data_IF_727632821918
#
_entry.id   IF_727632821918
#
_cell.length_a   1.000
_cell.length_b   1.000
_cell.length_c   1.000
_cell.angle_alpha   90.00
_cell.angle_beta   90.00
_cell.angle_gamma   90.00
#
_symmetry.space_group_name_H-M   'P 1'
#
loop_
_entity.id
_entity.type
_entity.pdbx_description
1 polymer ?
#
# COMPACT_ATOMS: atom_id res chain seq x y z
N UNK A 1 19.99 26.38 -10.30
CA UNK A 1 21.47 25.15 -10.76
C UNK A 1 21.47 24.33 -8.97
N UNK A 2 20.02 23.93 -8.25
CA UNK A 2 20.30 23.33 -7.41
C UNK A 2 19.01 22.37 -7.25
N UNK A 3 17.72 22.10 -8.25
CA UNK A 3 17.20 21.25 -7.89
C UNK A 3 17.03 19.97 -7.57
N UNK A 4 18.68 19.13 -8.23
CA UNK A 4 18.87 17.92 -7.62
C UNK A 4 19.43 17.84 -6.48
N UNK A 5 19.98 18.96 -5.83
CA UNK A 5 20.05 18.94 -4.14
C UNK A 5 18.34 19.09 -3.22
N UNK A 6 17.78 19.62 -3.77
CA UNK A 6 16.71 20.14 -3.09
C UNK A 6 15.62 18.66 -3.36
N UNK A 7 16.20 17.86 -4.48
CA UNK A 7 15.19 16.70 -4.52
C UNK A 7 15.68 15.76 -3.55
N UNK A 8 17.20 15.82 -3.53
CA UNK A 8 17.87 14.49 -2.51
C UNK A 8 17.43 14.71 -0.68
N UNK A 9 17.60 16.15 -0.61
CA UNK A 9 17.01 16.34 0.80
C UNK A 9 15.45 16.13 0.83
N UNK A 10 14.57 16.45 0.24
CA UNK A 10 13.30 16.25 -0.41
C UNK A 10 13.03 14.85 0.07
N UNK A 11 13.52 13.63 -0.56
CA UNK A 11 13.04 12.69 -0.54
C UNK A 11 13.99 12.17 0.68
N UNK A 12 14.91 11.90 1.80
CA UNK A 12 14.93 12.22 2.57
C UNK A 12 14.94 12.10 3.87
N UNK A 13 14.02 13.59 3.95
CA UNK A 13 12.69 14.21 4.83
C UNK A 13 11.69 13.88 4.66
N UNK A 14 11.27 12.83 3.55
CA UNK A 14 9.52 12.58 3.32
C UNK A 14 9.30 11.45 4.75
N UNK A 15 8.00 11.59 5.28
CA UNK A 15 7.21 11.11 6.88
C UNK A 15 6.92 9.72 6.31
N UNK A 16 6.62 8.76 6.43
CA UNK A 16 5.95 7.75 6.04
C UNK A 16 5.10 8.02 5.46
N UNK A 17 4.50 7.28 4.52
CA UNK A 17 3.52 7.69 3.64
C UNK A 17 2.80 6.00 3.65
N UNK A 18 1.81 6.07 4.06
CA UNK A 18 0.69 5.05 3.82
C UNK A 18 0.51 4.74 1.80
N UNK A 19 1.02 4.01 1.23
CA UNK A 19 0.97 3.74 -0.05
C UNK A 19 0.00 3.65 -0.41
N UNK A 20 -0.09 2.29 -0.26
CA UNK A 20 -1.57 1.26 -0.63
C UNK A 20 -2.02 0.78 0.61
N UNK A 21 -2.86 0.75 1.01
CA UNK A 21 -3.84 -0.04 1.93
C UNK A 21 -5.60 -0.65 0.75
N UNK A 22 -5.91 -1.76 1.44
CA UNK A 22 -6.61 -2.51 0.35
C UNK A 22 -7.80 -1.95 1.07
N UNK A 23 -8.96 -1.01 0.27
CA UNK A 23 -9.68 -0.09 0.93
C UNK A 23 -11.20 -0.40 0.21
N UNK A 24 -12.11 -0.81 1.11
CA UNK A 24 -13.29 -1.01 0.08
C UNK A 24 -14.17 0.45 0.65
N UNK A 25 -13.61 0.84 1.27
CA UNK A 25 -14.12 1.71 1.88
C UNK A 25 -13.85 3.75 2.01
N UNK A 26 -13.24 4.39 1.28
CA UNK A 26 -12.89 5.18 1.25
C UNK A 26 -12.94 6.01 -0.08
N UNK A 27 -14.40 6.96 -0.48
CA UNK A 27 -14.74 7.74 -1.88
C UNK A 27 -13.78 8.74 -1.42
N UNK A 28 -12.84 8.80 -0.99
CA UNK A 28 -12.45 10.24 -0.56
C UNK A 28 -10.50 10.58 -0.42
N UNK A 29 -10.13 9.77 -0.96
CA UNK A 29 -8.47 10.11 -1.01
C UNK A 29 -8.14 10.44 -2.46
N UNK A 30 -7.00 11.17 -2.96
CA UNK A 30 -6.92 11.77 -3.99
C UNK A 30 -5.52 11.17 -4.03
N UNK A 31 -5.79 9.47 -4.89
CA UNK A 31 -4.88 8.60 -5.69
C UNK A 31 -6.06 8.16 -6.43
N UNK A 32 -5.77 8.32 -8.22
CA UNK A 32 -6.43 7.92 -9.13
C UNK A 32 -5.85 6.17 -8.95
N UNK A 33 -6.08 5.48 -7.98
CA UNK A 33 -5.83 4.33 -8.16
C UNK A 33 -6.69 3.44 -8.87
N UNK A 34 -5.99 2.58 -9.83
CA UNK A 34 -6.50 1.85 -11.04
C UNK A 34 -7.55 1.06 -10.78
N UNK A 35 -8.52 0.81 -10.69
CA UNK A 35 -9.36 0.14 -10.39
C UNK A 35 -9.43 -0.19 -11.92
N UNK A 36 -9.74 -2.04 -12.50
CA UNK A 36 -10.11 -2.47 -13.19
C UNK A 36 -11.62 -2.43 -13.76
N UNK A 37 -12.03 -2.10 -14.50
CA UNK A 37 -13.76 -2.37 -15.06
C UNK A 37 -14.30 -3.02 -14.57
N UNK A 38 -14.06 -4.32 -13.97
CA UNK A 38 -14.07 -5.76 -13.15
C UNK A 38 -15.17 -4.93 -12.14
N UNK A 39 -13.80 -4.47 -11.38
CA UNK A 39 -13.98 -3.95 -10.06
C UNK A 39 -13.39 -5.12 -8.96
N UNK A 40 -13.38 -6.24 -9.67
CA UNK A 40 -12.53 -7.52 -8.85
C UNK A 40 -11.14 -7.47 -8.70
N UNK A 41 -10.73 -6.39 -9.65
CA UNK A 41 -8.96 -5.97 -9.53
C UNK A 41 -9.00 -4.54 -8.91
N UNK A 42 -8.01 -4.65 -7.83
CA UNK A 42 -7.14 -3.50 -7.19
C UNK A 42 -5.68 -3.64 -7.62
N UNK A 43 -5.24 -2.57 -8.34
CA UNK A 43 -3.72 -2.21 -8.61
C UNK A 43 -3.15 -1.39 -8.46
N UNK A 44 -1.89 -1.13 -7.86
CA UNK A 44 -0.94 -0.06 -8.57
C UNK A 44 0.09 -0.34 -8.76
N UNK A 45 0.03 0.33 -10.41
CA UNK A 45 1.32 0.01 -11.05
C UNK A 45 2.31 0.36 -10.66
N UNK A 46 3.57 0.43 -11.56
CA UNK A 46 4.96 0.03 -11.28
C UNK A 46 5.48 1.50 -10.89
N UNK A 47 5.78 1.44 -9.33
CA UNK A 47 6.34 3.14 -9.10
C UNK A 47 7.82 2.83 -8.46
N UNK A 48 8.57 4.14 -8.41
CA UNK A 48 10.18 4.17 -8.35
C UNK A 48 10.14 4.64 -6.66
N UNK A 49 11.24 3.87 -5.84
CA UNK A 49 11.17 4.35 -4.35
C UNK A 49 12.89 4.70 -4.36
N UNK A 50 13.01 5.08 -3.53
CA UNK A 50 14.71 5.82 -3.42
C UNK A 50 15.43 3.99 -2.95
N UNK A 51 14.62 2.49 -2.65
CA UNK A 51 14.85 1.57 -2.39
C UNK A 51 14.96 0.53 -3.73
N UNK A 52 14.30 1.12 -5.24
CA UNK A 52 14.39 0.49 -6.33
C UNK A 52 12.87 0.42 -6.91
N UNK A 53 11.88 -0.12 -7.28
CA UNK A 53 10.73 0.13 -8.15
C UNK A 53 9.83 -0.92 -7.52
N UNK A 54 8.80 -1.33 -7.15
CA UNK A 54 7.71 -2.17 -7.26
C UNK A 54 6.32 -1.94 -7.26
N UNK A 55 5.53 -2.55 -7.73
CA UNK A 55 3.76 -2.52 -8.07
C UNK A 55 3.33 -3.28 -6.76
N UNK A 56 1.50 -3.22 -6.79
CA UNK A 56 1.16 -3.86 -6.20
C UNK A 56 -0.08 -4.24 -6.93
N UNK A 57 -0.65 -5.12 -6.33
CA UNK A 57 -1.92 -5.72 -6.72
C UNK A 57 -2.59 -6.72 -5.66
N UNK A 58 -4.02 -6.62 -5.92
CA UNK A 58 -5.22 -7.39 -5.17
C UNK A 58 -6.33 -8.31 -6.57
N UNK A 59 -6.66 -9.10 -6.18
CA UNK A 59 -7.43 -9.55 -7.12
C UNK A 59 -8.36 -10.79 -5.99
N UNK A 60 -9.62 -10.03 -6.25
CA UNK A 60 -10.52 -10.92 -5.51
C UNK A 60 -11.27 -12.57 -5.89
N UNK A 61 -10.81 -13.09 -4.91
CA UNK A 61 -11.33 -14.94 -5.93
C UNK A 61 -12.78 -15.15 -5.12
N UNK A 62 -12.77 -14.75 -3.54
CA UNK A 62 -13.97 -15.38 -3.01
C UNK A 62 -15.18 -14.22 -2.97
N UNK A 63 -16.67 -14.52 -2.64
CA UNK A 63 -17.55 -13.55 -2.55
C UNK A 63 -17.29 -12.44 -1.47
N UNK A 64 -16.20 -12.90 -0.39
CA UNK A 64 -15.68 -12.36 0.77
C UNK A 64 -14.10 -12.49 0.57
N UNK A 65 -13.70 -11.00 0.23
CA UNK A 65 -12.04 -10.98 0.68
C UNK A 65 -12.05 -11.74 1.73
N UNK A 66 -11.15 -12.17 2.04
CA UNK A 66 -10.17 -12.61 3.29
C UNK A 66 -8.75 -12.23 3.16
N UNK A 67 -8.41 -12.56 2.13
CA UNK A 67 -6.79 -11.73 2.27
C UNK A 67 -6.73 -9.87 2.69
N UNK A 68 -5.98 -9.86 3.39
CA UNK A 68 -5.52 -8.58 3.42
C UNK A 68 -4.06 -8.04 3.11
N UNK A 69 -3.97 -6.64 2.85
CA UNK A 69 -2.44 -6.27 2.43
C UNK A 69 -2.28 -4.69 2.31
N UNK A 70 -0.98 -4.66 2.57
CA UNK A 70 -0.66 -2.59 3.17
C UNK A 70 0.57 -2.16 2.30
N UNK A 71 0.70 -1.59 2.01
CA UNK A 71 2.18 -1.24 1.61
C UNK A 71 2.29 0.20 2.24
N UNK A 72 3.78 0.48 3.23
CA UNK A 72 4.36 1.70 3.83
C UNK A 72 5.59 1.75 3.42
N UNK A 73 5.67 3.23 2.91
CA UNK A 73 6.88 3.87 2.32
C UNK A 73 7.36 4.67 3.14
N UNK A 74 8.54 4.46 3.41
CA UNK A 74 9.64 5.43 4.11
C UNK A 74 10.76 5.98 3.42
N UNK A 75 11.35 7.17 4.05
CA UNK A 75 12.89 7.23 3.18
C UNK A 75 13.45 6.27 2.46
N UNK A 76 14.32 5.06 3.51
CA UNK A 76 14.88 4.35 2.81
C UNK A 76 14.71 3.12 2.68
N UNK A 77 13.06 2.48 3.25
CA UNK A 77 12.31 1.65 3.47
C UNK A 77 11.26 1.39 2.44
N UNK A 78 10.97 -0.05 2.64
CA UNK A 78 9.18 -0.25 2.10
C UNK A 78 9.00 -1.40 3.16
N UNK A 79 7.71 -1.19 3.54
CA UNK A 79 6.96 -2.39 4.60
C UNK A 79 6.09 -2.64 3.37
N UNK A 80 6.22 -4.10 3.21
CA UNK A 80 5.09 -4.96 2.33
C UNK A 80 4.43 -6.12 3.23
N UNK A 81 2.93 -6.12 3.15
CA UNK A 81 2.40 -6.74 4.25
C UNK A 81 1.48 -7.53 3.31
N UNK A 82 1.29 -9.40 3.40
CA UNK A 82 0.33 -9.71 2.48
C UNK A 82 0.14 -10.58 3.65
N UNK A 83 -1.30 -10.36 3.89
CA UNK A 83 -2.19 -11.37 5.04
C UNK A 83 -3.30 -12.48 4.39
N UNK A 84 -2.99 -13.37 4.34
CA UNK A 84 -3.67 -15.06 4.05
C UNK A 84 -5.12 -14.80 4.58
N UNK A 85 -6.34 -14.81 4.75
CA UNK A 85 -7.29 -14.61 5.51
C UNK A 85 -8.25 -16.26 5.39
N UNK A 86 -8.45 -16.18 6.15
CA UNK A 86 -9.24 -17.79 6.51
C UNK A 86 -10.41 -17.93 7.50
N UNK A 87 -11.90 -18.26 7.22
CA UNK A 87 -12.53 -17.86 8.09
C UNK A 87 -13.57 -16.81 8.26
N UNK A 88 -13.46 -15.89 7.77
CA UNK A 88 -13.33 -14.82 7.58
C UNK A 88 -12.44 -13.73 7.82
N UNK A 89 -12.41 -12.21 7.20
CA UNK A 89 -11.68 -11.57 7.25
C UNK A 89 -11.20 -10.57 8.32
N UNK A 90 -11.71 -11.17 9.51
CA UNK A 90 -11.18 -9.97 10.80
C UNK A 90 -9.93 -10.57 10.95
N UNK A 91 -9.09 -11.28 11.22
CA UNK A 91 -7.60 -11.74 11.72
C UNK A 91 -6.64 -11.29 10.56
N UNK A 92 -7.16 -11.11 9.54
CA UNK A 92 -5.97 -11.02 8.76
C UNK A 92 -6.82 -9.14 8.26
N UNK A 93 -7.46 -8.77 8.16
CA UNK A 93 -7.80 -6.96 8.41
C UNK A 93 -7.38 -6.86 10.06
N UNK A 94 -7.01 -7.38 11.18
CA UNK A 94 -6.65 -6.59 12.41
C UNK A 94 -5.32 -6.55 12.33
N UNK A 95 -4.54 -8.07 11.58
CA UNK A 95 -3.11 -7.98 11.28
C UNK A 95 -2.74 -6.12 10.36
N UNK A 96 -3.74 -6.23 9.39
CA UNK A 96 -3.64 -4.98 8.86
C UNK A 96 -3.24 -3.70 9.35
N UNK A 97 -4.34 -3.65 9.80
CA UNK A 97 -4.61 -2.28 11.12
C UNK A 97 -3.70 -1.80 12.06
N UNK A 98 -3.25 -2.93 12.18
CA UNK A 98 -2.54 -2.98 13.96
C UNK A 98 -0.67 -3.44 13.56
N UNK A 99 -0.55 -3.87 12.90
CA UNK A 99 1.21 -4.89 12.82
C UNK A 99 1.99 -3.56 12.52
N UNK A 100 2.01 -3.03 11.54
CA UNK A 100 2.75 -1.96 11.35
C UNK A 100 2.94 -0.90 11.99
N UNK A 101 1.90 -0.56 13.03
CA UNK A 101 1.88 0.28 13.92
C UNK A 101 2.83 -0.13 15.31
N UNK A 102 3.00 -1.29 15.26
CA UNK A 102 4.04 -2.08 16.37
C UNK A 102 5.22 -2.31 15.54
N UNK A 103 5.58 -2.19 14.69
CA UNK A 103 6.95 -2.32 14.20
C UNK A 103 8.17 -0.41 13.83
N UNK A 104 7.40 0.14 14.05
CA UNK A 104 7.85 1.78 14.20
C UNK A 104 7.82 2.29 15.66
#
# INVERSE_FOLDING_TARGET
MFSWLTRLVSSCLRPVRRYARMNKDIENDFDVSSKSEDGLVWFKDLEKHSCGEFSFAVVQANEVIEDHSQVETGSDSVFVGVYDGHGGPDASRFVNDHLFNHLI
#
